data_IF_127617227130
#
_entry.id   IF_127617227130
#
_cell.length_a   1.000
_cell.length_b   1.000
_cell.length_c   1.000
_cell.angle_alpha   90.00
_cell.angle_beta   90.00
_cell.angle_gamma   90.00
#
_symmetry.space_group_name_H-M   'P 1'
#
loop_
_entity.id
_entity.type
_entity.pdbx_description
1 polymer ?
#
# COMPACT_ATOMS: atom_id res chain seq x y z
N UNK A 1 8.73 12.96 3.46
CA UNK A 1 7.83 12.18 3.29
C UNK A 1 8.62 11.93 1.23
N UNK A 2 9.10 10.88 0.87
CA UNK A 2 8.47 10.49 -0.71
C UNK A 2 7.50 10.83 -1.22
N UNK A 3 7.04 10.93 -2.68
CA UNK A 3 6.24 10.64 -3.12
C UNK A 3 6.07 9.21 -3.46
N UNK A 4 6.50 8.84 -3.57
CA UNK A 4 6.35 7.08 -3.41
C UNK A 4 7.44 5.83 -2.73
N UNK A 5 6.58 5.22 -1.96
CA UNK A 5 7.65 4.11 -1.42
C UNK A 5 7.81 2.59 -1.34
N UNK A 6 8.65 1.64 -1.87
CA UNK A 6 7.87 0.23 -2.30
C UNK A 6 8.68 -0.33 -0.93
N UNK A 7 7.82 -1.20 -1.09
CA UNK A 7 7.90 -1.93 0.63
C UNK A 7 8.06 -3.25 0.29
N UNK A 8 8.29 -4.14 1.01
CA UNK A 8 8.13 -5.32 0.90
C UNK A 8 7.25 -5.87 1.92
N UNK A 9 6.54 -7.18 2.33
CA UNK A 9 5.44 -7.68 2.91
C UNK A 9 5.80 -7.45 4.32
N UNK A 10 7.57 -7.04 4.87
CA UNK A 10 7.67 -6.91 6.25
C UNK A 10 7.76 -5.66 6.27
N UNK A 11 7.03 -4.64 5.42
CA UNK A 11 7.05 -3.11 5.31
C UNK A 11 8.31 -2.51 5.38
N UNK A 12 9.45 -3.15 5.48
CA UNK A 12 10.86 -2.14 4.68
C UNK A 12 10.76 -2.54 3.22
N UNK A 13 11.66 -0.87 3.37
CA UNK A 13 11.90 -0.43 1.71
C UNK A 13 12.47 -1.56 1.25
N UNK A 14 12.43 -1.81 0.24
CA UNK A 14 12.91 -2.65 -0.71
C UNK A 14 14.41 -1.83 -1.48
N UNK A 15 15.14 -2.79 -1.39
CA UNK A 15 16.63 -2.62 -2.30
C UNK A 15 16.78 -3.13 -3.45
N UNK A 16 17.56 -2.49 -4.23
CA UNK A 16 17.79 -2.89 -5.44
C UNK A 16 18.14 -4.75 -5.53
N UNK A 17 18.40 -5.14 -4.47
CA UNK A 17 18.56 -6.60 -4.85
C UNK A 17 17.17 -7.48 -4.39
N UNK A 18 16.16 -6.58 -3.42
CA UNK A 18 15.01 -7.30 -3.22
C UNK A 18 13.99 -7.55 -4.89
N UNK A 19 14.35 -6.55 -5.26
CA UNK A 19 13.59 -6.72 -6.77
C UNK A 19 14.61 -7.13 -7.87
N UNK A 20 15.04 -7.73 -7.66
CA UNK A 20 16.14 -9.17 -8.68
C UNK A 20 15.51 -10.61 -8.62
N UNK A 21 15.18 -10.28 -6.58
CA UNK A 21 14.41 -11.99 -6.60
C UNK A 21 13.46 -12.36 -6.80
N UNK A 22 12.95 -13.18 -7.55
CA UNK A 22 11.55 -13.61 -8.25
C UNK A 22 10.77 -14.25 -6.86
N UNK A 23 11.45 -14.35 -5.68
CA UNK A 23 10.62 -15.10 -4.47
C UNK A 23 9.31 -13.89 -4.33
N UNK A 24 9.58 -12.75 -4.13
CA UNK A 24 8.67 -11.89 -3.91
C UNK A 24 7.96 -11.46 -5.08
N UNK A 25 6.86 -12.26 -5.33
CA UNK A 25 5.71 -11.77 -6.30
C UNK A 25 4.53 -11.03 -5.35
N UNK A 26 5.23 -10.66 -4.30
CA UNK A 26 4.35 -9.45 -3.21
C UNK A 26 5.52 -8.38 -3.44
N UNK A 27 4.10 -7.33 -3.46
CA UNK A 27 4.88 -5.89 -3.15
C UNK A 27 3.68 -4.80 -2.50
N UNK A 28 4.25 -4.28 -1.78
CA UNK A 28 3.33 -2.59 -0.86
C UNK A 28 4.24 -1.68 -1.72
N UNK A 29 3.16 -0.74 -2.22
CA UNK A 29 3.51 0.65 -2.57
C UNK A 29 2.89 1.64 -1.99
N UNK A 30 3.48 2.40 -1.35
CA UNK A 30 2.99 3.67 -0.62
C UNK A 30 3.12 4.87 -1.78
N UNK A 31 1.84 5.58 -1.89
CA UNK A 31 1.68 7.17 -3.00
C UNK A 31 1.44 7.64 -2.13
N UNK A 32 1.82 8.99 -2.00
CA UNK A 32 2.11 10.07 -1.09
C UNK A 32 1.02 11.07 -1.86
N UNK A 33 0.00 11.42 -1.66
CA UNK A 33 -0.67 12.36 -2.22
C UNK A 33 -0.52 14.36 -1.57
N UNK A 34 0.21 13.87 -0.49
CA UNK A 34 1.02 15.63 -0.52
C UNK A 34 2.10 15.38 -1.32
N UNK A 35 2.46 14.76 -2.00
CA UNK A 35 4.08 15.06 -2.93
C UNK A 35 3.84 14.78 -4.25
N UNK A 36 3.14 15.01 -4.47
CA UNK A 36 2.78 15.06 -6.14
C UNK A 36 3.06 16.34 -6.70
N UNK A 37 4.08 16.01 -7.20
CA UNK A 37 4.89 16.98 -8.13
C UNK A 37 4.49 17.91 -9.29
N UNK A 38 3.17 16.87 -9.74
CA UNK A 38 2.93 17.29 -11.87
C UNK A 38 1.30 18.04 -11.17
N UNK A 39 1.98 19.65 -11.42
CA UNK A 39 0.41 20.80 -11.81
C UNK A 39 -0.66 19.85 -12.49
N UNK A 40 -1.73 20.62 -11.88
CA UNK A 40 -3.24 19.87 -12.71
C UNK A 40 -2.71 20.69 -14.26
N UNK A 41 -3.38 20.68 -15.35
CA UNK A 41 -3.68 21.30 -16.86
C UNK A 41 -3.82 22.94 -16.70
N UNK A 42 -4.11 23.41 -15.19
CA UNK A 42 -3.78 24.97 -14.95
C UNK A 42 -2.64 25.38 -14.65
N UNK A 43 -1.83 24.60 -14.13
CA UNK A 43 -0.26 24.78 -13.31
C UNK A 43 -0.60 24.73 -11.83
N UNK A 44 -1.80 24.32 -11.18
CA UNK A 44 -1.78 24.74 -9.80
C UNK A 44 -1.42 22.94 -9.26
N UNK A 45 -1.13 23.41 -8.22
CA UNK A 45 -0.78 21.82 -7.05
C UNK A 45 -1.74 21.31 -6.85
N UNK A 46 -1.40 19.95 -6.90
CA UNK A 46 -2.32 18.47 -6.81
C UNK A 46 -2.19 18.30 -5.10
N UNK A 47 -3.09 18.14 -4.64
CA UNK A 47 -2.88 17.39 -3.44
C UNK A 47 -3.89 16.65 -3.39
N UNK A 48 -4.48 15.52 -3.11
CA UNK A 48 -4.95 14.05 -3.01
C UNK A 48 -4.59 13.51 -1.57
N UNK A 49 -5.48 12.22 -0.87
CA UNK A 49 -5.04 11.47 0.09
C UNK A 49 -4.30 10.65 -0.75
N UNK A 50 -3.50 9.84 0.41
CA UNK A 50 -2.45 9.19 0.60
C UNK A 50 -2.86 7.70 0.70
N UNK A 51 -2.04 7.10 -0.40
CA UNK A 51 -2.41 5.28 -0.23
C UNK A 51 -1.45 3.74 -0.09
N UNK A 52 -1.79 3.08 0.38
CA UNK A 52 -0.89 1.76 0.31
C UNK A 52 -1.83 0.62 -0.34
N UNK A 53 -1.20 0.61 -1.56
CA UNK A 53 -1.16 -0.79 -2.44
C UNK A 53 -0.57 -1.73 -2.05
N UNK A 54 -1.14 -3.21 -1.36
CA UNK A 54 -0.66 -4.36 -1.11
C UNK A 54 -1.22 -5.18 -2.49
N UNK A 55 -0.04 -5.75 -3.42
CA UNK A 55 -0.17 -6.74 -4.27
C UNK A 55 0.62 -7.93 -3.78
N UNK A 56 -0.33 -9.01 -3.82
CA UNK A 56 0.00 -10.64 -4.15
C UNK A 56 -0.50 -11.00 -5.10
N UNK A 57 0.39 -11.19 -5.90
CA UNK A 57 0.64 -12.16 -7.14
C UNK A 57 1.46 -13.35 -7.52
N UNK A 58 1.51 -14.24 -6.22
CA UNK A 58 1.85 -15.16 -5.85
C UNK A 58 0.28 -16.01 -5.50
N UNK A 59 0.43 -17.32 -5.42
CA UNK A 59 -0.39 -18.77 -5.52
C UNK A 59 -0.94 -18.89 -4.02
N UNK A 60 0.30 -18.32 -3.03
CA UNK A 60 -0.21 -19.00 -1.84
C UNK A 60 -1.14 -17.59 -0.44
N UNK A 61 -1.20 -17.62 0.42
CA UNK A 61 -1.67 -16.50 1.20
C UNK A 61 -0.25 -15.74 1.82
N UNK A 62 -0.07 -14.30 2.09
CA UNK A 62 0.89 -13.57 2.68
C UNK A 62 0.59 -13.05 3.78
N UNK A 63 1.28 -12.87 4.46
CA UNK A 63 0.97 -11.64 6.03
C UNK A 63 1.81 -10.00 5.67
N UNK A 64 1.42 -8.87 4.74
CA UNK A 64 1.42 -7.67 5.37
C UNK A 64 0.83 -6.91 6.13
N UNK A 65 2.74 -6.44 6.67
CA UNK A 65 2.74 -5.77 7.97
C UNK A 65 2.31 -4.16 7.41
N UNK A 66 1.50 -3.53 8.11
CA UNK A 66 1.17 -2.07 7.71
C UNK A 66 2.17 -1.43 8.55
N UNK A 67 2.82 -0.14 7.34
CA UNK A 67 3.85 0.85 7.92
C UNK A 67 3.89 1.19 8.82
N UNK A 68 5.03 1.84 9.35
CA UNK A 68 4.93 2.72 10.55
C UNK A 68 4.07 3.96 10.86
N UNK A 69 4.54 4.25 12.27
CA UNK A 69 3.54 6.21 11.76
C UNK A 69 4.18 6.99 11.53
N UNK A 70 5.09 6.52 10.83
CA UNK A 70 6.06 7.80 9.86
C UNK A 70 4.71 7.92 8.53
N UNK A 71 4.91 6.89 8.45
CA UNK A 71 3.38 7.23 7.20
C UNK A 71 1.87 7.21 7.54
N UNK A 72 1.54 6.16 8.24
CA UNK A 72 -0.31 6.67 9.01
C UNK A 72 -0.05 6.24 10.10
N UNK A 73 -1.19 6.79 11.23
CA UNK A 73 -1.27 5.85 12.25
C UNK A 73 -2.73 4.98 12.14
N UNK A 74 -3.52 5.23 11.29
CA UNK A 74 -4.18 4.21 10.62
C UNK A 74 -4.90 4.10 9.40
N UNK A 75 -5.38 3.15 8.93
CA UNK A 75 -5.54 3.02 7.46
C UNK A 75 -6.29 2.57 7.24
N UNK A 76 -8.02 2.59 6.39
CA UNK A 76 -9.21 2.35 6.19
C UNK A 76 -9.14 1.43 4.62
N UNK A 77 -9.35 0.54 4.87
CA UNK A 77 -9.35 -0.43 3.27
C UNK A 77 -10.57 0.20 2.43
N UNK A 78 -10.27 0.22 1.23
CA UNK A 78 -11.04 1.09 0.41
C UNK A 78 -11.68 -0.27 -0.36
N UNK A 79 -10.56 -0.95 -1.18
CA UNK A 79 -11.08 -2.02 -1.93
C UNK A 79 -10.11 -3.65 -1.65
N UNK A 80 -11.06 -4.60 -1.07
CA UNK A 80 -10.20 -6.06 -0.60
C UNK A 80 -10.52 -6.96 -2.25
N UNK A 81 -10.07 -7.00 -3.32
CA UNK A 81 -10.09 -7.81 -4.36
C UNK A 81 -10.70 -9.68 -4.20
N UNK A 82 -10.19 -9.41 -2.79
CA UNK A 82 -10.79 -10.82 -2.15
C UNK A 82 -11.97 -10.87 -1.70
N UNK A 83 -12.40 -9.90 -2.00
CA UNK A 83 -14.16 -9.66 -1.29
C UNK A 83 -15.00 -9.68 -2.49
N UNK A 84 -16.21 -10.40 -2.53
CA UNK A 84 -17.07 -10.23 -4.36
C UNK A 84 -17.41 -9.46 -4.22
N UNK A 85 -17.63 -7.95 -3.62
CA UNK A 85 -18.33 -6.95 -3.82
C UNK A 85 -16.44 -5.78 -4.05
N UNK A 86 -15.79 -6.02 -3.37
CA UNK A 86 -14.77 -4.85 -3.13
C UNK A 86 -14.54 -4.65 -2.18
N UNK A 87 -16.05 -4.26 -1.29
CA UNK A 87 -16.15 -3.82 -0.25
C UNK A 87 -15.24 -4.33 1.19
N UNK A 88 -14.67 -3.14 1.66
CA UNK A 88 -14.16 -4.30 3.12
C UNK A 88 -14.06 -2.92 3.74
N UNK A 89 -15.21 -2.04 4.37
CA UNK A 89 -14.84 -1.23 5.51
C UNK A 89 -14.29 -1.81 7.14
N UNK A 90 -12.93 -2.16 6.66
CA UNK A 90 -12.07 -2.48 7.24
C UNK A 90 -10.78 -1.29 8.51
N UNK A 91 -10.68 -0.71 9.18
CA UNK A 91 -9.99 -0.06 9.62
C UNK A 91 -8.92 -0.59 10.14
N UNK A 92 -7.39 -0.69 10.09
CA UNK A 92 -6.24 -1.28 9.97
C UNK A 92 -4.97 -0.36 10.97
N UNK A 93 -4.78 -0.73 11.65
CA UNK A 93 -3.70 0.24 12.23
C UNK A 93 -2.28 0.20 11.94
N UNK A 94 -1.17 1.20 12.26
CA UNK A 94 0.27 1.00 12.06
C UNK A 94 0.58 -0.26 12.67
N UNK A 95 1.94 -0.85 11.90
CA UNK A 95 2.26 -2.13 11.78
C UNK A 95 1.52 -3.55 12.32
N UNK A 96 0.22 -3.14 12.53
CA UNK A 96 -0.43 -4.34 12.37
C UNK A 96 -0.43 -5.41 11.06
N UNK A 97 -1.03 -6.33 11.07
CA UNK A 97 -0.43 -7.54 10.05
C UNK A 97 -2.08 -7.61 9.61
N UNK A 98 -1.70 -8.10 8.43
CA UNK A 98 -3.71 -8.24 7.04
C UNK A 98 -2.90 -9.04 6.21
N UNK A 99 -3.55 -10.40 6.30
CA UNK A 99 -3.17 -11.64 5.43
C UNK A 99 -4.25 -11.42 4.34
N UNK A 100 -3.19 -11.53 2.87
CA UNK A 100 -3.40 -11.28 2.00
C UNK A 100 -3.33 -12.81 1.15
N UNK A 101 -4.72 -12.96 0.63
CA UNK A 101 -4.68 -14.50 -0.43
C UNK A 101 -3.92 -14.40 -1.54
N UNK A 102 -3.60 -15.87 -2.32
CA UNK A 102 -2.72 -15.35 -3.35
C UNK A 102 -3.57 -14.59 -4.13
N UNK A 103 -2.79 -13.99 -5.41
CA UNK A 103 -3.52 -13.85 -6.61
C UNK A 103 -4.50 -12.60 -6.12
N UNK A 104 -4.46 -11.69 -4.95
CA UNK A 104 -5.38 -10.43 -4.84
C UNK A 104 -4.42 -9.06 -4.76
N UNK A 105 -4.84 -7.73 -4.52
CA UNK A 105 -5.12 -6.59 -4.02
C UNK A 105 -5.88 -6.00 -2.85
N UNK A 106 -5.34 -5.77 -2.35
CA UNK A 106 -5.74 -4.71 -0.87
C UNK A 106 -5.19 -3.10 -1.07
N UNK A 107 -6.32 -2.35 -1.19
CA UNK A 107 -6.14 -0.76 -1.35
C UNK A 107 -6.34 -0.42 -0.19
N UNK A 108 -5.88 0.45 0.41
CA UNK A 108 -6.24 0.91 1.56
C UNK A 108 -5.46 2.17 1.76
N UNK A 109 -6.14 3.55 2.68
CA UNK A 109 -6.64 4.86 2.46
C UNK A 109 -5.78 5.32 3.74
N UNK A 110 -4.86 6.05 3.98
CA UNK A 110 -4.19 7.12 5.00
C UNK A 110 -5.61 7.66 5.78
N UNK A 111 -6.24 7.61 7.02
CA UNK A 111 -6.89 8.28 7.67
C UNK A 111 -6.44 8.95 8.49
N UNK A 112 -5.42 8.63 9.24
CA UNK A 112 -4.98 9.54 11.11
C UNK A 112 -3.51 9.42 10.62
#
# INVERSE_FOLDING_TARGET
MRDIAWLNPSSREMTHEDWGESIHKCVAVFLNGEAITAPNARGERVVDDSFLLCFNAGEEPVEFVMPNDDYAQEWTVELDTNHPTGDADQVVNAEEKVSLPGRSLLVLRKTM
#
